data_IF_232081924462
#
_entry.id   IF_232081924462
#
_cell.length_a   1.000
_cell.length_b   1.000
_cell.length_c   1.000
_cell.angle_alpha   90.00
_cell.angle_beta   90.00
_cell.angle_gamma   90.00
#
_symmetry.space_group_name_H-M   'P 1'
#
loop_
_entity.id
_entity.type
_entity.pdbx_description
1 polymer ?
#
# COMPACT_ATOMS: atom_id res chain seq x y z
N UNK A 1 15.85 -4.17 -9.51
CA UNK A 1 15.92 -3.32 -8.49
C UNK A 1 14.98 -2.98 -7.83
N UNK A 2 15.23 -2.52 -6.75
CA UNK A 2 13.47 -1.87 -5.69
C UNK A 2 13.55 -0.36 -5.82
N UNK A 3 12.57 0.15 -5.99
CA UNK A 3 12.55 1.57 -6.33
C UNK A 3 11.89 1.66 -4.90
N UNK A 4 11.84 2.87 -3.92
CA UNK A 4 11.41 3.62 -2.83
C UNK A 4 10.26 4.69 -3.52
N UNK A 5 9.50 5.10 -2.69
CA UNK A 5 8.61 6.40 -3.33
C UNK A 5 9.78 7.60 -3.18
N UNK A 6 10.66 7.44 -2.36
CA UNK A 6 11.65 8.54 -2.44
C UNK A 6 11.38 9.57 -3.66
N UNK A 7 11.42 9.18 -4.93
CA UNK A 7 11.50 10.11 -5.83
C UNK A 7 10.66 10.81 -6.12
N UNK A 8 9.21 10.84 -5.33
CA UNK A 8 7.70 11.00 -5.76
C UNK A 8 7.49 12.09 -4.59
N UNK A 9 9.07 12.66 -3.43
CA UNK A 9 8.77 13.33 -2.87
C UNK A 9 7.97 13.09 -1.03
N UNK A 10 8.20 13.73 -0.52
CA UNK A 10 7.52 13.85 0.87
C UNK A 10 6.05 13.92 1.16
N UNK A 11 5.68 15.16 0.45
CA UNK A 11 4.38 15.16 0.25
C UNK A 11 3.67 14.45 -0.46
N UNK A 12 3.92 13.68 -1.55
CA UNK A 12 3.24 12.80 -2.09
C UNK A 12 2.96 11.49 -1.29
N UNK A 13 4.02 11.12 -0.75
CA UNK A 13 4.25 10.27 0.46
C UNK A 13 2.90 10.04 1.95
N UNK A 14 2.83 11.68 2.44
CA UNK A 14 1.41 11.95 2.97
C UNK A 14 0.17 11.94 2.17
N UNK A 15 0.03 12.30 1.24
CA UNK A 15 -1.02 12.11 0.56
C UNK A 15 -1.52 10.38 0.45
N UNK A 16 -0.22 9.48 0.06
CA UNK A 16 -0.83 8.73 -0.03
C UNK A 16 -1.63 8.09 1.14
N UNK A 17 -0.69 8.13 2.52
CA UNK A 17 -1.11 7.35 3.69
C UNK A 17 -2.59 8.56 3.96
N UNK A 18 -2.81 9.63 3.64
CA UNK A 18 -4.68 10.75 3.58
C UNK A 18 -5.36 9.52 3.08
N UNK A 19 -5.00 9.31 1.51
CA UNK A 19 -5.62 8.46 0.66
C UNK A 19 -6.29 7.63 1.70
N UNK A 20 -5.30 6.78 2.38
CA UNK A 20 -5.72 5.39 2.65
C UNK A 20 -6.71 5.64 3.93
N UNK A 21 -6.48 6.41 4.64
CA UNK A 21 -7.59 7.05 5.79
C UNK A 21 -8.54 8.07 5.60
N UNK A 22 -8.80 8.11 4.14
CA UNK A 22 -10.55 9.05 3.71
C UNK A 22 -10.55 8.40 2.50
N UNK A 23 -10.57 6.97 2.42
CA UNK A 23 -10.99 6.43 1.33
C UNK A 23 -11.04 5.06 1.73
N UNK A 24 -11.99 4.18 2.19
CA UNK A 24 -12.11 2.91 2.21
C UNK A 24 -11.81 1.78 1.13
N UNK A 25 -12.73 2.12 0.00
CA UNK A 25 -11.97 1.58 -1.25
C UNK A 25 -11.12 1.61 -1.79
N UNK A 26 -10.32 2.56 -2.40
CA UNK A 26 -8.79 2.64 -2.22
C UNK A 26 -8.19 1.65 -0.99
N UNK A 27 -8.01 1.65 0.14
CA UNK A 27 -7.53 1.27 0.97
C UNK A 27 -8.02 -0.36 0.88
N UNK A 28 -8.85 -0.68 0.80
CA UNK A 28 -9.14 -2.68 0.43
C UNK A 28 -8.66 -3.10 -0.75
N UNK A 29 -8.33 -2.02 -1.87
CA UNK A 29 -8.09 -2.13 -3.35
C UNK A 29 -6.37 -3.07 -3.00
N UNK A 30 -5.72 -1.54 -2.22
CA UNK A 30 -4.17 -1.66 -2.56
C UNK A 30 -3.57 -1.97 -1.33
N UNK A 31 -4.10 -2.78 -0.33
CA UNK A 31 -4.19 -3.51 0.74
C UNK A 31 -2.59 -4.56 0.53
N UNK A 32 -3.10 -5.05 -0.28
CA UNK A 32 -2.44 -6.66 -0.79
C UNK A 32 -1.13 -6.31 -1.40
N UNK A 33 -1.03 -4.85 -2.19
CA UNK A 33 0.23 -4.93 -2.91
C UNK A 33 0.84 -3.70 -2.47
N UNK A 34 0.38 -2.79 -1.50
CA UNK A 34 1.10 -1.61 -0.74
C UNK A 34 2.01 -2.20 0.74
N UNK A 35 3.49 -1.99 0.56
CA UNK A 35 4.19 -2.60 0.90
C UNK A 35 5.23 -1.37 2.01
N UNK A 36 4.58 -1.34 3.30
CA UNK A 36 5.21 -0.02 4.39
C UNK A 36 7.16 0.40 4.18
N UNK A 37 7.80 -0.54 3.48
CA UNK A 37 9.19 -0.38 3.15
C UNK A 37 8.97 0.28 2.06
N UNK A 38 8.08 1.05 1.10
CA UNK A 38 8.81 1.37 0.28
C UNK A 38 8.51 2.74 0.60
N UNK A 39 8.08 3.47 1.52
CA UNK A 39 8.27 4.74 1.72
C UNK A 39 9.35 5.15 2.41
N UNK A 40 9.78 6.60 2.41
CA UNK A 40 10.94 6.77 2.61
C UNK A 40 11.26 6.95 4.16
N UNK A 41 10.92 7.04 4.86
CA UNK A 41 10.96 7.32 6.56
C UNK A 41 10.03 6.71 7.30
N UNK A 42 10.80 6.60 8.65
CA UNK A 42 10.41 5.47 9.41
C UNK A 42 9.15 5.81 9.96
N UNK A 43 8.54 6.89 10.18
CA UNK A 43 7.23 8.11 10.10
C UNK A 43 6.23 7.51 9.19
N UNK A 44 7.20 7.48 8.28
CA UNK A 44 5.78 6.93 6.90
C UNK A 44 5.42 5.54 7.12
N UNK A 45 6.77 4.72 6.84
CA UNK A 45 6.65 3.50 7.44
C UNK A 45 5.77 3.21 8.66
N UNK A 46 5.48 3.41 9.64
CA UNK A 46 4.77 3.39 10.75
C UNK A 46 3.46 3.82 10.66
N UNK A 47 3.23 4.89 9.83
CA UNK A 47 1.87 4.98 9.72
C UNK A 47 1.50 4.54 8.73
N UNK A 48 2.05 3.58 7.76
CA UNK A 48 1.40 2.99 6.59
C UNK A 48 0.96 1.39 7.12
N UNK A 49 2.04 0.86 8.21
CA UNK A 49 2.19 -0.55 8.97
C UNK A 49 0.91 -0.50 9.40
N UNK A 50 0.53 0.55 10.57
CA UNK A 50 -0.42 0.70 11.19
C UNK A 50 -1.55 0.48 11.17
N UNK A 51 -2.24 1.83 9.67
CA UNK A 51 -2.89 1.98 9.17
C UNK A 51 -3.82 0.52 8.69
N UNK A 52 -2.44 -0.27 7.53
CA UNK A 52 -2.96 -1.37 7.04
C UNK A 52 -3.48 -2.68 7.79
N UNK A 53 -2.74 -2.81 9.19
CA UNK A 53 -2.50 -3.62 9.81
C UNK A 53 -4.72 -3.47 10.65
N UNK A 54 -4.59 -2.28 11.30
CA UNK A 54 -5.85 -1.81 11.59
C UNK A 54 -6.76 -2.00 10.50
N UNK A 55 -6.58 -2.00 9.26
CA UNK A 55 -7.85 -2.07 8.55
C UNK A 55 -8.18 -4.01 8.12
N UNK A 56 -6.69 -4.57 8.20
CA UNK A 56 -7.12 -5.97 8.43
C UNK A 56 -7.55 -6.45 9.15
N UNK A 57 -8.08 -6.29 10.48
CA UNK A 57 -8.70 -6.46 11.73
C UNK A 57 -10.00 -5.68 11.64
N UNK A 58 -9.92 -4.79 11.63
CA UNK A 58 -11.20 -3.95 11.76
C UNK A 58 -12.22 -3.42 10.51
N UNK A 59 -11.55 -3.72 9.31
CA UNK A 59 -12.26 -3.56 8.31
C UNK A 59 -12.54 -1.81 8.16
N UNK A 60 -12.05 -1.02 9.10
CA UNK A 60 -12.31 0.14 8.63
C UNK A 60 -10.86 0.93 8.94
N UNK A 61 -11.11 2.35 8.94
CA UNK A 61 -9.68 2.83 8.88
C UNK A 61 -9.37 3.63 10.34
N UNK A 62 -8.03 3.61 10.71
CA UNK A 62 -8.09 4.06 11.86
C UNK A 62 -8.77 5.54 12.39
N UNK A 63 -8.31 6.27 13.20
CA UNK A 63 -9.30 7.41 13.81
C UNK A 63 -7.92 8.14 14.63
N UNK A 64 -7.85 9.22 14.78
CA UNK A 64 -7.44 10.09 15.45
C UNK A 64 -6.58 9.56 16.67
N UNK A 65 -8.08 8.70 17.56
CA UNK A 65 -7.45 8.44 18.96
C UNK A 65 -6.58 6.88 18.90
N UNK A 66 -7.15 6.11 17.81
CA UNK A 66 -6.20 5.01 17.29
C UNK A 66 -4.91 4.89 17.59
N UNK A 67 -4.66 6.51 16.60
CA UNK A 67 -3.18 6.63 16.38
C UNK A 67 -2.51 6.85 17.97
N UNK A 68 -3.05 7.50 18.28
CA UNK A 68 -2.66 8.03 20.71
C UNK A 68 -2.41 6.77 20.94
N UNK A 69 -3.11 5.87 20.46
CA UNK A 69 -3.02 4.75 21.63
C UNK A 69 -2.00 3.84 21.47
N UNK A 70 -2.13 4.04 19.69
CA UNK A 70 -0.78 2.65 18.97
C UNK A 70 0.90 3.84 19.40
N UNK A 71 0.40 5.03 19.16
CA UNK A 71 1.94 6.16 19.46
C UNK A 71 2.20 5.35 21.14
N UNK A 72 1.19 5.46 21.94
CA UNK A 72 2.09 5.27 23.74
C UNK A 72 2.23 3.75 23.42
N UNK A 73 2.43 2.98 22.56
CA UNK A 73 3.56 1.48 22.54
C UNK A 73 4.78 2.10 22.03
N UNK A 74 5.10 3.07 21.53
CA UNK A 74 6.36 3.65 21.12
C UNK A 74 7.01 4.07 22.12
N UNK A 75 8.21 3.59 21.96
CA UNK A 75 9.36 3.88 23.56
C UNK A 75 9.92 5.14 23.20
N UNK A 76 10.70 5.43 22.26
CA UNK A 76 11.51 6.49 21.78
C UNK A 76 10.77 7.22 21.97
N UNK A 77 10.86 8.65 22.80
CA UNK A 77 9.99 10.04 22.64
C UNK A 77 10.86 10.79 21.16
N UNK A 78 12.09 10.33 20.50
CA UNK A 78 11.96 10.64 19.44
C UNK A 78 11.40 10.55 18.34
N UNK A 79 11.65 9.19 18.18
CA UNK A 79 10.31 8.44 17.32
C UNK A 79 8.72 8.81 17.35
N UNK A 80 8.18 9.05 18.77
CA UNK A 80 6.98 9.65 18.62
C UNK A 80 6.60 10.90 18.21
N UNK A 81 7.57 11.91 18.31
CA UNK A 81 7.83 13.49 17.91
C UNK A 81 7.43 13.42 16.40
N UNK A 82 8.44 12.55 15.86
CA UNK A 82 9.17 12.53 14.66
C UNK A 82 7.34 11.71 13.32
N UNK A 83 6.85 11.18 14.34
CA UNK A 83 5.53 10.42 14.16
C UNK A 83 4.25 11.26 14.14
N UNK A 84 4.33 12.12 15.31
CA UNK A 84 3.36 13.01 15.41
C UNK A 84 3.36 14.15 14.18
N UNK A 85 4.78 14.73 14.40
CA UNK A 85 4.79 15.93 12.97
C UNK A 85 4.27 15.12 11.48
N UNK A 86 4.79 13.94 11.18
CA UNK A 86 4.23 13.32 10.06
C UNK A 86 2.71 12.78 9.98
N UNK A 87 2.27 12.76 10.85
CA UNK A 87 0.47 12.64 10.70
C UNK A 87 -0.15 13.93 10.73
N UNK A 88 0.59 15.03 11.44
CA UNK A 88 0.01 16.10 11.53
C UNK A 88 -0.33 16.40 9.51
N UNK A 89 1.10 16.24 9.41
CA UNK A 89 1.73 16.37 7.75
C UNK A 89 0.32 15.71 7.12
N UNK A 90 0.24 14.34 6.84
CA UNK A 90 -0.67 13.77 6.58
C UNK A 90 -2.04 14.33 6.84
N UNK A 91 -2.77 14.63 7.99
CA UNK A 91 -4.06 15.18 8.16
C UNK A 91 -4.02 16.25 7.58
N UNK A 92 -3.09 17.50 7.43
CA UNK A 92 -3.37 18.85 6.75
C UNK A 92 -3.51 18.64 4.99
N UNK A 93 -3.54 16.70 4.73
CA UNK A 93 -3.48 16.56 3.10
C UNK A 93 -4.60 16.03 2.75
N UNK A 94 -5.50 15.61 3.82
CA UNK A 94 -6.76 14.69 3.89
C UNK A 94 -7.50 15.18 2.98
N UNK A 95 -7.68 16.92 2.73
CA UNK A 95 -8.89 17.56 1.40
C UNK A 95 -7.93 17.77 0.66
N UNK A 96 -6.53 17.30 -0.09
CA UNK A 96 -6.19 17.48 -1.24
C UNK A 96 -7.01 17.41 -2.58
N UNK A 97 -6.68 18.47 -3.10
CA UNK A 97 -7.55 18.53 -4.91
C UNK A 97 -6.92 16.66 -5.47
N UNK A 98 -6.02 16.26 -5.34
CA UNK A 98 -5.16 16.02 -6.29
C UNK A 98 -4.94 14.17 -5.68
N UNK A 99 -5.86 14.19 -4.60
CA UNK A 99 -5.51 12.64 -4.02
C UNK A 99 -5.95 11.85 -5.12
N UNK A 100 -6.98 11.99 -6.42
CA UNK A 100 -7.14 11.00 -7.05
C UNK A 100 -5.69 10.71 -7.92
N UNK A 101 -5.24 11.68 -8.37
CA UNK A 101 -4.06 11.82 -9.26
C UNK A 101 -2.88 10.51 -8.42
N UNK A 102 -3.10 10.70 -7.07
CA UNK A 102 -2.14 10.02 -6.32
C UNK A 102 -2.38 8.69 -5.94
N UNK A 103 -3.46 8.45 -5.67
CA UNK A 103 -4.15 7.07 -5.70
C UNK A 103 -3.84 6.24 -6.88
N UNK A 104 -4.01 6.98 -8.52
CA UNK A 104 -3.82 6.21 -9.56
C UNK A 104 -2.45 5.92 -9.50
N UNK A 105 -1.81 6.54 -9.28
CA UNK A 105 0.10 6.93 -9.42
C UNK A 105 0.74 5.89 -8.50
N UNK A 106 0.10 5.65 -7.20
CA UNK A 106 0.85 4.82 -6.13
C UNK A 106 -0.15 3.56 -6.42
N UNK A 107 -1.24 3.29 -7.29
CA UNK A 107 -1.69 1.64 -7.83
C UNK A 107 -0.42 0.92 -8.92
N UNK A 108 -0.13 1.97 -9.28
CA UNK A 108 0.67 1.48 -10.71
C UNK A 108 2.26 1.49 -10.00
N UNK A 109 2.59 2.60 -8.97
CA UNK A 109 3.41 2.10 -8.61
C UNK A 109 4.01 0.81 -7.89
N UNK A 110 2.79 0.90 -7.46
CA UNK A 110 3.07 -0.98 -6.45
C UNK A 110 3.13 -2.51 -7.30
N UNK A 111 1.68 -1.97 -8.42
CA UNK A 111 1.88 -2.88 -9.25
C UNK A 111 3.53 -3.29 -10.13
N UNK A 112 3.81 -2.06 -10.71
CA UNK A 112 5.10 -2.48 -11.04
C UNK A 112 6.49 -2.93 -10.07
N UNK A 113 5.85 -2.91 -8.48
CA UNK A 113 7.10 -3.28 -7.81
C UNK A 113 6.48 -5.25 -7.95
N UNK A 114 5.50 -5.11 -7.73
CA UNK A 114 5.09 -6.48 -7.49
C UNK A 114 5.74 -7.57 -8.73
N UNK A 115 5.38 -7.30 -9.74
CA UNK A 115 5.92 -7.55 -10.88
C UNK A 115 7.55 -7.71 -11.57
N UNK A 116 7.53 -6.02 -11.01
CA UNK A 116 9.22 -6.42 -11.21
C UNK A 116 10.51 -7.48 -9.94
N UNK A 117 9.68 -7.62 -8.74
CA UNK A 117 9.51 -8.76 -7.51
C UNK A 117 9.71 -9.91 -8.25
N UNK A 118 8.66 -10.34 -8.84
CA UNK A 118 8.30 -11.63 -9.67
C UNK A 118 9.43 -12.15 -10.56
N UNK A 119 9.76 -10.97 -11.80
CA UNK A 119 10.47 -11.50 -13.33
C UNK A 119 11.82 -11.33 -12.31
N UNK A 120 12.49 -10.67 -10.57
CA UNK A 120 13.70 -10.84 -10.35
C UNK A 120 14.04 -12.47 -9.73
N UNK A 121 12.84 -12.93 -9.34
CA UNK A 121 12.77 -14.28 -8.96
C UNK A 121 12.75 -15.45 -9.45
N UNK A 122 12.43 -15.13 -10.78
CA UNK A 122 12.04 -16.18 -11.72
C UNK A 122 13.49 -16.80 -12.71
N UNK A 123 14.22 -15.01 -12.19
CA UNK A 123 15.81 -15.69 -12.80
C UNK A 123 16.30 -16.68 -11.75
N UNK A 124 16.03 -17.09 -10.64
CA UNK A 124 16.56 -17.69 -9.72
C UNK A 124 15.73 -19.41 -10.14
N UNK A 125 14.56 -19.07 -10.11
CA UNK A 125 13.86 -19.92 -10.49
C UNK A 125 13.96 -21.04 -11.90
N UNK A 126 15.09 -20.07 -13.23
CA UNK A 126 15.42 -21.13 -14.32
C UNK A 126 16.38 -21.56 -13.59
N UNK A 127 17.27 -20.73 -13.43
CA UNK A 127 18.90 -21.62 -12.46
C UNK A 127 18.43 -23.09 -11.75
N UNK A 128 17.80 -22.72 -11.04
CA UNK A 128 17.02 -24.21 -10.33
C UNK A 128 16.38 -24.90 -11.18
N UNK A 129 15.91 -24.84 -12.12
CA UNK A 129 15.10 -25.60 -12.80
C UNK A 129 13.61 -25.98 -12.39
N UNK A 130 12.78 -24.68 -11.58
CA UNK A 130 11.10 -24.60 -10.97
C UNK A 130 10.91 -23.91 -11.94
N UNK A 131 10.20 -24.17 -13.07
CA UNK A 131 9.74 -23.51 -14.26
C UNK A 131 8.00 -23.70 -13.90
N UNK A 132 7.82 -24.67 -12.93
CA UNK A 132 5.82 -24.63 -12.51
C UNK A 132 6.14 -23.41 -11.50
N UNK A 133 7.07 -22.91 -10.50
CA UNK A 133 7.00 -21.97 -10.04
C UNK A 133 6.82 -20.68 -10.60
N UNK A 134 7.39 -20.31 -11.72
CA UNK A 134 8.14 -19.10 -12.47
C UNK A 134 6.05 -19.08 -13.00
N UNK A 135 5.82 -20.41 -13.21
CA UNK A 135 3.87 -19.79 -14.41
C UNK A 135 2.96 -19.60 -12.66
N UNK A 136 3.37 -20.49 -11.79
CA UNK A 136 2.64 -19.63 -10.60
C UNK A 136 2.60 -18.61 -10.49
N UNK A 137 3.58 -18.39 -9.70
CA UNK A 137 4.11 -16.74 -9.55
C UNK A 137 3.64 -15.52 -9.99
N UNK A 138 3.23 -15.97 -11.54
CA UNK A 138 3.53 -14.55 -12.67
C UNK A 138 1.84 -14.30 -12.65
N UNK A 139 1.25 -15.87 -12.91
CA UNK A 139 -0.15 -15.82 -12.76
C UNK A 139 -0.91 -15.14 -11.74
N UNK A 140 -0.35 -15.74 -10.40
CA UNK A 140 -0.66 -14.78 -9.48
C UNK A 140 -0.68 -12.91 -9.45
N UNK A 141 0.84 -12.80 -9.71
CA UNK A 141 0.67 -11.25 -9.62
C UNK A 141 -0.03 -11.00 -10.60
N UNK A 142 -0.52 -11.41 -11.80
CA UNK A 142 -0.86 -10.89 -12.86
C UNK A 142 -2.61 -10.41 -12.47
N UNK A 143 -3.59 -11.16 -11.46
CA UNK A 143 -4.27 -11.66 -10.99
C UNK A 143 -4.41 -10.35 -9.74
N UNK A 144 -3.61 -10.13 -9.05
CA UNK A 144 -3.41 -9.05 -8.05
C UNK A 144 -3.60 -7.72 -9.40
N UNK A 145 -2.72 -7.26 -10.13
CA UNK A 145 -2.55 -6.28 -10.70
C UNK A 145 -4.26 -5.72 -11.79
N UNK A 146 -4.27 -7.02 -11.88
CA UNK A 146 -5.88 -7.07 -12.83
C UNK A 146 -7.33 -6.69 -12.32
N UNK A 147 -7.02 -6.87 -10.52
CA UNK A 147 -7.87 -6.22 -9.49
C UNK A 147 -9.03 -7.10 -9.82
N UNK A 148 -9.09 -9.08 -9.73
CA UNK A 148 -9.11 -9.75 -9.83
C UNK A 148 -10.06 -9.84 -8.44
N UNK A 149 -9.65 -9.49 -7.32
CA UNK A 149 -10.28 -9.46 -5.95
C UNK A 149 -11.18 -8.36 -6.25
N UNK A 150 -11.66 -7.96 -6.53
CA UNK A 150 -12.19 -6.82 -6.89
C UNK A 150 -13.58 -6.24 -7.18
N UNK A 151 -13.33 -6.67 -6.82
CA UNK A 151 -14.01 -5.65 -7.52
C UNK A 151 -15.07 -5.95 -7.94
N UNK A 152 -14.96 -6.76 -7.38
CA UNK A 152 -15.87 -6.59 -8.10
C UNK A 152 -16.53 -6.53 -7.64
N UNK A 153 -16.84 -7.14 -7.77
CA UNK A 153 -16.91 -6.56 -7.98
C UNK A 153 -17.10 -6.73 -8.81
N UNK A 154 -17.99 -6.69 -8.89
CA UNK A 154 -17.78 -6.51 -9.22
C UNK A 154 -17.87 -6.83 -10.06
N UNK A 155 -18.02 -7.52 -10.57
CA UNK A 155 -18.05 -7.59 -11.36
C UNK A 155 -18.99 -8.03 -11.38
N UNK A 156 -18.63 -8.52 -11.32
CA UNK A 156 -18.93 -8.68 -11.35
C UNK A 156 -19.33 -8.78 -11.23
N UNK A 157 -19.70 -9.18 -11.37
CA UNK A 157 -19.99 -9.10 -11.84
C UNK A 157 -19.35 -8.66 -12.16
N UNK A 158 -19.36 -9.31 -12.45
CA UNK A 158 -19.47 -9.12 -13.07
C UNK A 158 -19.05 -9.36 -13.44
N UNK A 159 -18.94 -9.82 -13.50
CA UNK A 159 -18.81 -10.19 -13.77
C UNK A 159 -18.91 -10.41 -13.94
N UNK A 160 -18.96 -11.06 -14.45
CA UNK A 160 -18.97 -11.06 -14.42
C UNK A 160 -18.59 -11.41 -14.52
N UNK A 161 -17.89 -11.37 -14.81
CA UNK A 161 -18.14 -11.68 -15.34
C UNK A 161 -17.48 -11.82 -15.87
N UNK A 162 -17.27 -12.35 -16.34
CA UNK A 162 -16.88 -11.82 -16.11
C UNK A 162 -16.30 -12.17 -16.23
N UNK A 163 -16.70 -12.17 -17.02
CA UNK A 163 -16.54 -12.66 -16.80
C UNK A 163 -16.29 -11.97 -16.95
#
# INVERSE_FOLDING_TARGET
>A
MVRTLKDYGYGFQTKVIASLLTDRTFTDKIIDILVPDYFDSNSLKWLCKNTLFYFKEYRTVPTLDVFKVQLSNVTSELEQTEIKSTLKAVWNNIESDDLQFVKEEIIEFCKNQLLTAVILKSVDYIKEGKFDNIKTEVDAALKICHGDKNFGHDYGLLIQDGP
#
